data_IF_669633206618
#
_entry.id   IF_669633206618
#
_cell.length_a   1.000
_cell.length_b   1.000
_cell.length_c   1.000
_cell.angle_alpha   90.00
_cell.angle_beta   90.00
_cell.angle_gamma   90.00
#
_symmetry.space_group_name_H-M   'P 1'
#
loop_
_entity.id
_entity.type
_entity.pdbx_description
1 polymer ?
#
# COMPACT_ATOMS: atom_id res chain seq x y z
N UNK A 1 4.56 -12.16 -25.17
CA UNK A 1 4.00 -10.74 -24.98
C UNK A 1 4.36 -10.80 -23.49
N UNK A 2 3.54 -11.38 -22.98
CA UNK A 2 3.11 -11.56 -21.17
C UNK A 2 4.11 -12.47 -20.62
N UNK A 3 5.25 -13.07 -20.88
CA UNK A 3 6.55 -13.88 -20.39
C UNK A 3 7.48 -12.79 -21.02
N UNK A 4 7.66 -11.50 -21.98
CA UNK A 4 8.21 -10.66 -22.27
C UNK A 4 8.71 -9.51 -20.43
N UNK A 5 6.89 -9.15 -20.56
CA UNK A 5 7.08 -8.17 -19.50
C UNK A 5 7.22 -8.89 -18.14
N UNK A 6 6.84 -9.88 -17.95
CA UNK A 6 7.35 -10.54 -16.80
C UNK A 6 8.79 -10.46 -16.54
N UNK A 7 9.98 -10.78 -17.96
CA UNK A 7 11.09 -10.53 -17.37
C UNK A 7 11.93 -9.19 -17.04
N UNK A 8 10.96 -8.56 -17.93
CA UNK A 8 11.70 -6.98 -17.87
C UNK A 8 11.44 -6.62 -16.35
N UNK A 9 10.13 -6.63 -15.56
CA UNK A 9 9.85 -6.53 -14.46
C UNK A 9 10.51 -7.04 -13.41
N UNK A 10 10.98 -8.40 -13.62
CA UNK A 10 11.91 -8.92 -12.97
C UNK A 10 13.25 -8.17 -12.67
N UNK A 11 13.79 -8.28 -13.87
CA UNK A 11 14.69 -7.43 -14.40
C UNK A 11 14.86 -5.69 -13.12
N UNK A 12 14.25 -4.91 -13.75
CA UNK A 12 13.67 -3.55 -12.83
C UNK A 12 13.35 -4.22 -11.03
N UNK A 13 13.07 -4.95 -10.91
CA UNK A 13 12.86 -5.57 -9.78
C UNK A 13 14.09 -5.64 -8.89
N UNK A 14 14.98 -6.51 -9.44
CA UNK A 14 16.52 -6.88 -9.01
C UNK A 14 17.53 -5.93 -9.13
N UNK A 15 17.13 -4.45 -10.28
CA UNK A 15 18.39 -3.41 -10.02
C UNK A 15 18.76 -3.71 -11.33
N UNK A 16 18.94 -4.85 -12.11
CA UNK A 16 19.32 -4.69 -13.57
C UNK A 16 19.28 -3.84 -14.36
N UNK A 17 18.29 -3.60 -14.37
CA UNK A 17 17.70 -2.24 -15.68
C UNK A 17 18.52 -1.25 -15.34
N UNK A 18 19.14 -0.86 -13.74
CA UNK A 18 19.65 0.25 -13.67
C UNK A 18 20.58 0.39 -12.96
N UNK A 19 21.50 -0.93 -13.37
CA UNK A 19 23.22 -0.83 -13.24
C UNK A 19 23.87 -0.09 -13.25
N UNK A 20 24.14 0.51 -15.01
CA UNK A 20 24.86 0.96 -15.65
C UNK A 20 24.68 2.75 -15.01
N UNK A 21 23.47 3.39 -14.90
CA UNK A 21 23.47 4.40 -14.48
C UNK A 21 23.16 4.52 -12.98
N UNK A 22 23.31 3.61 -11.85
CA UNK A 22 23.82 3.27 -10.54
C UNK A 22 25.56 3.76 -10.18
N UNK A 23 26.17 3.35 -11.33
CA UNK A 23 27.76 3.52 -11.77
C UNK A 23 28.07 4.27 -12.06
N UNK A 24 27.27 5.42 -12.51
CA UNK A 24 27.47 6.28 -13.32
C UNK A 24 27.29 7.81 -12.09
N UNK A 25 26.51 7.19 -10.78
CA UNK A 25 25.61 8.36 -10.16
C UNK A 25 25.95 7.44 -8.92
N UNK A 26 27.17 7.48 -8.63
CA UNK A 26 27.77 6.85 -7.20
C UNK A 26 27.28 7.87 -5.92
N UNK A 27 26.81 9.26 -6.24
CA UNK A 27 26.45 10.11 -5.14
C UNK A 27 24.93 9.95 -4.89
N UNK A 28 24.04 8.81 -5.41
CA UNK A 28 22.54 9.25 -5.02
C UNK A 28 22.40 8.58 -3.61
N UNK A 29 21.45 9.38 -3.46
CA UNK A 29 20.89 9.40 -2.04
C UNK A 29 20.47 7.84 -1.40
N UNK A 30 20.63 7.35 -0.78
CA UNK A 30 20.70 5.79 -0.07
C UNK A 30 18.73 6.02 0.23
N UNK A 31 18.80 4.89 -0.14
CA UNK A 31 17.10 4.62 0.69
C UNK A 31 16.69 4.68 2.06
N UNK A 32 17.89 4.49 2.80
CA UNK A 32 17.84 4.61 4.19
C UNK A 32 17.82 5.98 4.51
N UNK A 33 17.88 7.50 3.57
CA UNK A 33 17.90 8.49 4.17
C UNK A 33 16.39 9.19 3.72
N UNK A 34 15.93 8.98 2.96
CA UNK A 34 14.76 8.76 2.95
C UNK A 34 13.84 8.00 3.59
N UNK A 35 13.94 7.24 4.32
CA UNK A 35 13.61 6.32 5.31
C UNK A 35 13.41 7.48 6.34
N UNK A 36 14.72 7.84 7.05
CA UNK A 36 15.00 8.44 8.16
C UNK A 36 14.14 9.51 8.08
N UNK A 37 13.84 10.23 6.99
CA UNK A 37 13.26 11.56 6.94
C UNK A 37 11.64 11.27 6.96
N UNK A 38 11.32 10.06 6.56
CA UNK A 38 9.98 9.96 6.33
C UNK A 38 9.91 9.52 7.89
N UNK A 39 10.41 8.82 8.77
CA UNK A 39 10.53 8.26 9.80
C UNK A 39 10.31 10.04 11.00
N UNK A 40 11.29 10.58 10.94
CA UNK A 40 11.37 11.62 11.38
C UNK A 40 10.01 12.75 11.14
N UNK A 41 9.54 12.61 9.73
CA UNK A 41 8.41 13.25 9.93
C UNK A 41 7.28 12.55 10.41
N UNK A 42 7.49 11.49 10.10
CA UNK A 42 5.53 10.74 10.75
C UNK A 42 5.79 11.16 12.78
N UNK A 43 6.92 11.48 13.56
CA UNK A 43 7.34 11.44 14.81
C UNK A 43 6.78 13.18 15.07
N UNK A 44 7.31 13.87 14.02
CA UNK A 44 7.40 14.98 13.93
C UNK A 44 5.56 15.58 14.19
N UNK A 45 4.81 15.28 13.35
CA UNK A 45 3.54 15.10 13.41
C UNK A 45 2.66 15.01 14.23
N UNK A 46 2.93 13.20 14.23
CA UNK A 46 2.50 13.01 15.74
C UNK A 46 2.54 13.66 17.36
N UNK A 47 4.10 14.28 17.20
CA UNK A 47 4.12 15.51 18.67
C UNK A 47 3.29 16.43 18.48
N UNK A 48 3.15 17.24 17.42
CA UNK A 48 2.26 18.22 16.88
C UNK A 48 1.21 18.33 17.09
N UNK A 49 0.09 16.66 16.45
CA UNK A 49 -1.55 16.53 16.62
C UNK A 49 -1.52 16.15 18.42
N UNK A 50 -0.30 15.53 19.27
CA UNK A 50 -0.26 15.50 20.65
C UNK A 50 -0.86 16.94 21.33
N UNK A 51 0.16 18.11 21.06
CA UNK A 51 0.20 19.02 21.50
C UNK A 51 -1.18 20.07 20.99
N UNK A 52 -1.59 20.04 19.99
CA UNK A 52 -2.40 20.68 19.14
C UNK A 52 -3.69 20.06 19.96
N UNK A 53 -4.12 18.48 20.60
CA UNK A 53 -4.45 18.44 21.37
C UNK A 53 -5.35 18.59 22.26
N UNK A 54 -3.91 18.73 23.50
CA UNK A 54 -3.28 19.22 24.34
C UNK A 54 -3.91 20.64 24.74
N UNK A 55 -3.46 21.53 24.07
CA UNK A 55 -3.92 23.34 24.35
C UNK A 55 -5.51 23.38 23.95
N UNK A 56 -5.86 21.98 23.70
CA UNK A 56 -7.45 22.35 23.21
C UNK A 56 -8.42 21.32 24.47
N UNK A 57 -7.69 20.82 25.49
CA UNK A 57 -7.99 19.74 26.45
C UNK A 57 -8.73 18.90 26.14
N UNK A 58 -8.27 18.23 24.85
CA UNK A 58 -8.76 17.35 23.99
C UNK A 58 -7.88 16.20 24.45
N UNK A 59 -8.21 14.81 24.51
CA UNK A 59 -7.56 13.25 24.61
C UNK A 59 -6.71 13.54 23.26
N UNK A 60 -5.54 13.14 23.46
CA UNK A 60 -4.06 12.74 22.53
C UNK A 60 -4.54 11.74 21.82
N UNK A 61 -4.38 11.84 20.01
CA UNK A 61 -4.70 11.15 19.46
C UNK A 61 -3.99 10.07 19.36
N UNK A 62 -4.45 8.86 18.69
CA UNK A 62 -3.63 7.33 18.73
C UNK A 62 -3.08 7.24 17.92
N UNK A 63 -1.86 6.83 19.03
CA UNK A 63 -0.29 6.74 18.08
C UNK A 63 -0.21 6.00 17.07
N UNK A 64 0.24 6.36 15.88
CA UNK A 64 0.45 5.46 14.77
C UNK A 64 1.13 4.56 14.81
N UNK A 65 0.29 2.89 14.48
CA UNK A 65 1.34 1.94 14.38
C UNK A 65 2.50 1.89 13.89
N UNK A 66 2.90 2.63 12.59
CA UNK A 66 4.51 2.87 12.17
C UNK A 66 4.91 4.07 11.96
N UNK A 67 4.77 4.39 13.73
CA UNK A 67 6.15 5.53 14.45
C UNK A 67 7.33 4.67 14.24
N UNK A 68 7.20 3.36 14.49
CA UNK A 68 8.45 2.59 15.25
C UNK A 68 7.79 1.58 14.54
N UNK A 69 8.76 1.56 13.01
CA UNK A 69 8.03 0.29 12.04
C UNK A 69 9.08 -0.47 12.18
N UNK A 70 8.50 -1.78 11.80
CA UNK A 70 9.02 -3.18 12.28
C UNK A 70 10.78 -2.79 11.54
N UNK A 71 11.54 -3.76 12.07
CA UNK A 71 12.96 -4.04 11.92
C UNK A 71 12.60 -5.38 10.66
N UNK A 72 13.34 -4.73 9.83
CA UNK A 72 13.22 -6.09 8.37
C UNK A 72 13.95 -6.74 8.67
N UNK A 73 13.93 -8.22 9.05
CA UNK A 73 15.03 -9.68 9.18
C UNK A 73 14.98 -9.85 7.46
N UNK A 74 16.28 -9.40 7.27
CA UNK A 74 17.10 -9.68 5.81
C UNK A 74 17.60 -11.15 5.78
N UNK A 75 17.66 -12.16 6.72
CA UNK A 75 17.93 -13.30 6.80
C UNK A 75 17.65 -14.15 5.42
N UNK A 76 18.07 -14.56 4.82
CA UNK A 76 17.78 -15.45 3.40
C UNK A 76 17.29 -14.53 2.51
N UNK A 77 17.10 -13.08 2.54
CA UNK A 77 16.90 -12.06 1.36
C UNK A 77 18.02 -12.20 0.34
N UNK A 78 17.98 -12.01 -1.06
CA UNK A 78 18.97 -11.79 -1.87
C UNK A 78 19.68 -10.21 -1.94
N UNK A 79 20.35 -10.66 -2.01
CA UNK A 79 21.90 -9.56 -2.24
C UNK A 79 21.29 -8.41 -2.55
N UNK A 80 21.37 -7.13 -2.19
CA UNK A 80 20.75 -5.48 -2.69
C UNK A 80 21.66 -5.01 -3.72
N UNK A 81 21.40 -3.87 -4.46
CA UNK A 81 22.18 -3.25 -5.17
C UNK A 81 23.13 -1.87 -4.45
N UNK A 82 23.53 -1.43 -4.55
CA UNK A 82 24.25 -0.34 -3.58
C UNK A 82 22.98 1.09 -3.58
N UNK A 83 23.01 1.30 -2.08
CA UNK A 83 22.09 2.69 -2.04
C UNK A 83 20.70 1.55 -1.73
N UNK A 84 20.76 0.36 -1.71
CA UNK A 84 19.09 -0.42 -1.92
C UNK A 84 18.98 -0.62 -0.32
N UNK A 85 17.96 -0.46 0.04
CA UNK A 85 17.68 -1.50 1.27
C UNK A 85 15.95 -2.01 1.65
N UNK A 86 16.07 -3.53 1.87
CA UNK A 86 14.90 -3.70 2.24
C UNK A 86 14.20 -2.64 3.18
N UNK A 87 13.03 -3.40 2.30
CA UNK A 87 11.47 -2.20 3.73
C UNK A 87 10.27 -2.99 3.78
N UNK A 88 9.90 -2.72 5.08
CA UNK A 88 8.29 -3.35 4.85
C UNK A 88 6.91 -2.70 4.63
N UNK A 89 6.26 -2.38 4.43
CA UNK A 89 5.12 -1.57 4.01
C UNK A 89 4.53 -0.02 5.01
N UNK A 90 4.67 -1.10 6.07
CA UNK A 90 4.46 0.08 7.32
C UNK A 90 5.62 1.02 7.28
N UNK A 91 6.90 0.35 6.80
CA UNK A 91 8.10 1.95 6.71
C UNK A 91 7.77 2.99 5.33
N UNK A 92 6.90 2.52 4.80
CA UNK A 92 6.69 3.37 3.22
C UNK A 92 5.39 4.35 3.37
N UNK A 93 4.33 3.49 4.06
CA UNK A 93 2.79 3.96 4.42
C UNK A 93 2.42 4.89 5.03
N UNK A 94 1.47 5.81 4.80
CA UNK A 94 1.42 6.83 5.60
C UNK A 94 1.25 7.16 6.89
N UNK A 95 1.56 7.74 7.43
CA UNK A 95 1.04 7.76 8.80
C UNK A 95 0.08 7.90 9.46
N UNK A 96 -1.12 6.93 9.58
CA UNK A 96 -2.15 6.77 9.51
C UNK A 96 -2.68 5.41 9.93
N UNK A 97 -3.44 5.06 10.73
CA UNK A 97 -3.62 3.54 11.04
C UNK A 97 -4.28 2.47 10.37
N UNK A 98 -4.85 3.27 8.95
CA UNK A 98 -5.70 2.51 8.26
C UNK A 98 -4.79 2.60 7.05
N UNK A 99 -3.84 3.35 6.93
CA UNK A 99 -3.20 3.30 5.63
C UNK A 99 -2.86 2.04 4.85
N UNK A 100 -3.01 0.92 5.77
CA UNK A 100 -2.61 -0.65 5.41
C UNK A 100 -3.86 -1.27 6.15
N UNK A 101 -4.48 -1.61 5.31
CA UNK A 101 -6.38 -1.99 5.85
C UNK A 101 -6.31 -3.11 4.78
N UNK A 102 -7.34 -4.30 5.27
CA UNK A 102 -8.06 -4.83 5.10
C UNK A 102 -9.46 -4.96 5.01
N UNK A 103 -10.22 -5.16 3.71
CA UNK A 103 -11.64 -4.84 3.62
C UNK A 103 -12.56 -5.44 5.22
N UNK A 104 -13.32 -4.69 5.09
CA UNK A 104 -14.26 -4.90 6.15
C UNK A 104 -14.74 -6.72 6.46
N UNK A 105 -15.26 -7.08 7.63
CA UNK A 105 -15.22 -8.58 7.66
C UNK A 105 -17.00 -8.53 7.26
N UNK A 106 -16.86 -9.85 6.49
CA UNK A 106 -18.02 -10.06 5.42
C UNK A 106 -19.32 -10.16 5.35
N UNK A 107 -19.85 -9.79 7.07
CA UNK A 107 -20.81 -10.04 8.21
C UNK A 107 -21.35 -8.30 7.81
N UNK A 108 -20.31 -7.47 7.75
CA UNK A 108 -20.04 -5.78 7.96
C UNK A 108 -21.35 -5.33 6.56
N UNK A 109 -20.77 -6.25 5.17
CA UNK A 109 -20.90 -5.48 4.16
C UNK A 109 -21.83 -6.52 3.20
N UNK A 110 -23.21 -6.66 3.77
CA UNK A 110 -24.31 -7.71 2.81
C UNK A 110 -24.85 -7.02 1.92
N UNK A 111 -25.51 -8.08 1.25
CA UNK A 111 -25.81 -7.27 -0.21
C UNK A 111 -27.50 -6.36 0.13
N UNK A 112 -27.83 -6.68 1.60
CA UNK A 112 -28.92 -5.51 2.07
C UNK A 112 -29.07 -4.35 2.44
N UNK A 113 -27.54 -3.98 2.23
CA UNK A 113 -26.86 -2.83 2.34
C UNK A 113 -26.59 -2.12 0.94
N UNK A 114 -26.87 -2.61 -0.21
CA UNK A 114 -26.79 -2.41 -1.28
C UNK A 114 -27.56 -1.50 -1.84
N UNK A 115 -27.15 -0.20 -2.33
CA UNK A 115 -28.49 1.40 -3.02
C UNK A 115 -27.99 1.31 -4.42
N UNK A 116 -28.80 1.82 -5.00
CA UNK A 116 -28.36 2.83 -6.55
C UNK A 116 -27.61 3.90 -6.56
N UNK A 117 -27.28 4.40 -5.71
CA UNK A 117 -26.23 5.37 -5.43
C UNK A 117 -25.29 5.57 -4.69
N UNK A 118 -24.56 6.41 -3.97
CA UNK A 118 -24.19 6.76 -2.74
C UNK A 118 -22.36 6.62 -3.02
N UNK A 119 -21.90 6.00 -2.04
CA UNK A 119 -20.69 5.67 -1.89
C UNK A 119 -20.05 4.69 -2.49
N UNK A 120 -19.08 4.47 -3.08
CA UNK A 120 -18.72 3.40 -4.23
C UNK A 120 -18.11 1.98 -3.21
N UNK A 121 -18.78 0.84 -3.73
CA UNK A 121 -17.95 -0.36 -3.04
C UNK A 121 -16.99 -1.18 -4.45
N UNK A 122 -15.78 -0.87 -3.82
CA UNK A 122 -13.94 -1.39 -4.52
C UNK A 122 -13.84 -2.95 -4.17
N UNK A 123 -14.73 -3.59 -5.32
CA UNK A 123 -13.95 -5.29 -5.45
C UNK A 123 -13.33 -5.73 -6.03
N UNK A 124 -13.00 -6.99 -6.22
CA UNK A 124 -12.06 -7.93 -7.37
C UNK A 124 -12.47 -7.75 -8.54
N UNK A 125 -13.82 -7.12 -9.19
CA UNK A 125 -13.82 -6.91 -10.55
C UNK A 125 -13.32 -5.88 -10.98
N UNK A 126 -13.24 -4.32 -10.34
CA UNK A 126 -12.47 -3.58 -10.65
C UNK A 126 -11.10 -3.88 -10.95
N UNK A 127 -10.38 -4.75 -9.82
CA UNK A 127 -8.98 -4.74 -9.77
C UNK A 127 -8.60 -5.73 -10.88
N UNK A 128 -9.64 -6.83 -11.30
CA UNK A 128 -9.67 -7.76 -12.60
C UNK A 128 -9.30 -7.17 -13.79
N UNK A 129 -10.65 -6.19 -14.06
CA UNK A 129 -10.45 -5.71 -15.40
C UNK A 129 -9.14 -4.41 -15.34
N UNK A 130 -8.74 -4.06 -13.99
CA UNK A 130 -7.71 -2.63 -14.24
C UNK A 130 -8.60 -1.64 -14.49
N UNK A 131 -9.70 -1.22 -14.04
CA UNK A 131 -10.98 0.20 -14.18
C UNK A 131 -11.45 -0.03 -12.81
N UNK A 132 -11.42 1.30 -12.11
CA UNK A 132 -11.86 1.37 -11.07
C UNK A 132 -13.20 1.93 -11.04
N UNK A 133 -13.94 2.04 -12.45
CA UNK A 133 -15.51 2.73 -12.61
C UNK A 133 -15.91 1.58 -12.91
N UNK A 134 -15.68 0.34 -13.60
CA UNK A 134 -16.57 -0.52 -13.18
C UNK A 134 -17.26 -1.03 -12.23
N UNK A 135 -18.78 -1.19 -12.59
CA UNK A 135 -19.59 -2.31 -11.96
C UNK A 135 -20.42 -1.20 -10.87
N UNK A 136 -21.85 -1.41 -10.41
CA UNK A 136 -22.56 0.08 -9.68
C UNK A 136 -22.85 -0.55 -8.31
N UNK A 137 -22.08 -0.53 -8.00
CA UNK A 137 -22.02 -1.44 -6.24
C UNK A 137 -22.23 -0.33 -5.28
N UNK A 138 -23.09 0.42 -4.65
CA UNK A 138 -22.89 1.25 -3.58
C UNK A 138 -23.52 0.69 -2.64
N UNK A 139 -22.97 1.79 -1.11
CA UNK A 139 -23.59 1.89 0.08
C UNK A 139 -24.19 3.48 0.86
N UNK A 140 -25.60 3.28 1.15
CA UNK A 140 -25.57 4.68 1.61
C UNK A 140 -24.66 5.49 2.44
N UNK A 141 -24.56 6.77 2.99
CA UNK A 141 -23.52 7.55 3.74
C UNK A 141 -23.52 7.08 5.63
N UNK A 142 -24.57 6.81 5.94
CA UNK A 142 -24.80 5.88 7.35
C UNK A 142 -24.03 4.98 7.19
N UNK A 143 -23.73 3.67 6.24
CA UNK A 143 -22.78 2.59 6.13
C UNK A 143 -21.37 2.93 5.84
N UNK A 144 -21.09 3.88 4.70
CA UNK A 144 -20.27 4.30 4.40
C UNK A 144 -19.41 5.00 5.70
N UNK A 145 -19.65 5.62 6.39
CA UNK A 145 -19.49 6.30 7.93
C UNK A 145 -18.74 5.27 9.15
N UNK A 146 -20.05 4.12 9.14
CA UNK A 146 -19.72 3.35 9.78
C UNK A 146 -18.40 2.31 9.40
N UNK A 147 -18.08 2.50 7.57
CA UNK A 147 -16.84 1.49 7.70
C UNK A 147 -15.78 2.50 7.22
N UNK A 148 -15.56 3.48 7.30
CA UNK A 148 -14.99 5.02 6.86
C UNK A 148 -13.67 4.15 6.90
N UNK A 149 -13.19 3.84 8.36
CA UNK A 149 -11.87 2.67 8.42
C UNK A 149 -11.35 2.57 7.21
N UNK A 150 -12.31 1.75 5.89
CA UNK A 150 -11.79 0.99 5.15
C UNK A 150 -12.24 1.90 3.50
N UNK A 151 -11.79 3.10 3.93
CA UNK A 151 -12.31 4.23 2.70
C UNK A 151 -11.27 4.33 2.00
N UNK A 152 -11.58 4.46 0.41
CA UNK A 152 -9.87 5.03 -0.47
C UNK A 152 -10.05 6.22 -0.97
N UNK A 153 -8.65 6.41 -1.38
CA UNK A 153 -8.26 7.69 -1.32
C UNK A 153 -7.65 7.97 -3.05
N UNK A 154 -7.25 8.67 -3.55
CA UNK A 154 -6.59 8.80 -5.00
C UNK A 154 -5.31 8.29 -4.28
N UNK A 155 -4.42 7.67 -5.61
CA UNK A 155 -3.10 6.69 -5.03
C UNK A 155 -3.31 6.07 -4.13
N UNK A 156 -4.05 5.42 -3.98
CA UNK A 156 -4.57 4.10 -2.88
C UNK A 156 -4.36 2.61 -3.74
N UNK A 157 -3.69 1.90 -3.65
CA UNK A 157 -3.07 0.66 -4.33
C UNK A 157 -4.20 -0.39 -3.73
N UNK A 158 -5.00 -0.83 -4.19
CA UNK A 158 -6.08 -2.34 -4.03
C UNK A 158 -4.81 -3.66 -4.62
N UNK A 159 -5.32 -4.54 -3.55
CA UNK A 159 -4.57 -5.42 -3.60
C UNK A 159 -5.66 -6.90 -3.30
N UNK A 160 -5.88 -7.52 -4.34
CA UNK A 160 -7.02 -8.84 -4.65
C UNK A 160 -6.42 -9.81 -3.40
N UNK A 161 -6.86 -10.77 -2.32
CA UNK A 161 -6.87 -11.30 -1.68
C UNK A 161 -7.09 -12.76 -1.70
N UNK A 162 -8.37 -12.89 -2.97
CA UNK A 162 -8.95 -14.48 -3.06
C UNK A 162 -9.29 -14.36 -4.53
N UNK A 163 -9.15 -15.62 -5.41
CA UNK A 163 -9.18 -16.13 -6.28
C UNK A 163 -7.88 -15.58 -7.31
N UNK A 164 -8.07 -14.40 -7.42
CA UNK A 164 -6.58 -13.63 -8.05
C UNK A 164 -5.54 -13.28 -7.25
N UNK A 165 -4.86 -13.36 -6.46
CA UNK A 165 -3.77 -13.13 -5.64
C UNK A 165 -3.01 -12.35 -6.06
N UNK A 166 -2.35 -11.26 -5.39
CA UNK A 166 -1.59 -10.49 -5.76
C UNK A 166 -1.48 -9.57 -7.13
N UNK A 167 -2.73 -9.84 -7.63
CA UNK A 167 -3.48 -8.68 -8.95
C UNK A 167 -3.67 -7.24 -7.92
N UNK A 168 -3.45 -6.58 -8.75
CA UNK A 168 -3.15 -4.95 -8.08
C UNK A 168 -3.63 -3.80 -9.03
N UNK A 169 -4.33 -2.58 -8.50
CA UNK A 169 -4.87 -1.62 -9.48
C UNK A 169 -4.38 -0.20 -8.35
N UNK A 170 -4.02 0.77 -8.77
CA UNK A 170 -3.56 1.78 -8.27
C UNK A 170 -4.96 3.17 -8.68
N UNK A 171 -5.68 3.58 -7.80
CA UNK A 171 -6.66 4.20 -7.80
C UNK A 171 -6.47 5.54 -8.06
N UNK A 172 -6.83 5.86 -9.82
CA UNK A 172 -6.46 7.38 -10.33
C UNK A 172 -7.19 8.24 -9.37
N UNK A 173 -6.72 9.52 -10.05
CA UNK A 173 -7.49 11.01 -9.52
C UNK A 173 -8.92 11.39 -9.58
N UNK A 174 -9.48 10.86 -10.21
CA UNK A 174 -10.92 11.20 -10.64
C UNK A 174 -12.28 9.73 -9.83
N UNK A 175 -11.60 9.09 -8.79
CA UNK A 175 -12.55 8.09 -8.04
C UNK A 175 -13.29 8.79 -7.70
N UNK A 176 -14.62 8.03 -7.62
CA UNK A 176 -15.59 7.84 -6.68
C UNK A 176 -15.19 7.68 -5.39
N UNK A 177 -15.40 8.34 -3.93
CA UNK A 177 -15.64 8.03 -3.04
C UNK A 177 -16.23 6.61 -2.40
N UNK A 178 -15.67 5.47 -1.93
CA UNK A 178 -15.83 4.61 -1.42
C UNK A 178 -14.96 4.07 -0.78
N UNK A 179 -15.46 2.71 -0.33
CA UNK A 179 -14.66 1.87 0.53
C UNK A 179 -13.86 0.54 -0.13
N UNK A 180 -13.28 -0.32 0.46
CA UNK A 180 -12.88 -1.85 -0.43
C UNK A 180 -14.00 -2.52 -0.13
N UNK A 181 -14.01 -4.02 -0.74
CA UNK A 181 -14.79 -4.65 -0.09
C UNK A 181 -13.45 -5.82 0.77
N UNK A 182 -14.48 -6.99 1.42
CA UNK A 182 -13.80 -7.78 2.39
C UNK A 182 -12.78 -8.67 1.39
N UNK A 183 -12.32 -8.60 0.06
CA UNK A 183 -11.75 -9.65 -0.85
C UNK A 183 -10.50 -8.64 -1.18
N UNK A 184 -10.31 -7.21 -0.59
CA UNK A 184 -8.92 -6.61 -0.99
C UNK A 184 -8.61 -5.79 0.23
N UNK A 185 -7.07 -5.24 0.17
CA UNK A 185 -6.66 -4.88 1.06
C UNK A 185 -5.94 -3.36 0.27
N UNK A 186 -6.13 -2.44 0.97
CA UNK A 186 -5.57 -1.11 0.21
C UNK A 186 -4.11 -0.67 0.92
N UNK A 187 -3.13 -0.13 0.38
CA UNK A 187 -2.58 0.32 0.74
C UNK A 187 -2.27 1.84 0.30
N UNK A 188 -1.59 2.79 1.52
CA UNK A 188 -1.82 4.50 1.06
C UNK A 188 -0.37 4.34 1.31
N UNK A 189 -0.07 5.18 0.50
CA UNK A 189 1.94 5.32 0.37
C UNK A 189 2.23 6.51 0.75
N UNK A 190 3.40 6.55 1.85
CA UNK A 190 3.64 8.00 2.24
C UNK A 190 4.12 9.20 0.58
N UNK A 191 3.60 10.21 0.42
CA UNK A 191 4.16 10.58 -0.42
C UNK A 191 5.25 11.29 -1.36
N UNK A 192 5.88 10.84 0.04
CA UNK A 192 7.50 10.88 -0.70
C UNK A 192 8.49 9.53 -1.23
N UNK A 193 7.18 8.82 -0.97
CA UNK A 193 7.50 8.10 -2.17
C UNK A 193 7.30 7.98 -3.34
N UNK A 194 6.27 8.25 -3.97
CA UNK A 194 6.57 8.83 -5.46
C UNK A 194 6.44 7.87 -6.27
N UNK A 195 6.32 6.82 -6.18
CA UNK A 195 6.12 5.83 -7.28
C UNK A 195 5.58 4.36 -7.34
N UNK A 196 4.21 4.74 -7.24
CA UNK A 196 3.27 3.75 -6.84
C UNK A 196 3.15 2.99 -8.10
N UNK A 197 3.23 2.73 -9.06
CA UNK A 197 3.60 2.25 -10.49
C UNK A 197 4.90 1.59 -10.30
N UNK A 198 5.90 1.92 -9.75
CA UNK A 198 7.07 0.63 -8.97
C UNK A 198 7.08 -0.51 -8.12
N UNK A 199 5.88 0.08 -6.71
CA UNK A 199 5.36 -0.93 -6.42
C UNK A 199 4.29 -1.38 -6.80
N UNK A 200 3.30 -1.22 -7.74
CA UNK A 200 2.27 -2.19 -8.11
C UNK A 200 3.37 -2.78 -9.40
N UNK A 201 4.24 -2.61 -9.98
CA UNK A 201 5.12 -3.41 -10.45
C UNK A 201 5.77 -4.24 -9.87
N UNK A 202 6.26 -4.15 -8.79
CA UNK A 202 6.86 -5.18 -7.90
C UNK A 202 5.72 -6.42 -7.17
N UNK A 203 4.92 -5.77 -7.28
CA UNK A 203 3.72 -6.41 -6.61
C UNK A 203 3.19 -7.55 -7.31
N UNK A 204 3.08 -6.92 -8.76
CA UNK A 204 2.58 -8.11 -10.32
C UNK A 204 4.03 -8.60 -10.48
N UNK A 205 4.83 -8.71 -10.11
CA UNK A 205 6.12 -9.66 -10.59
C UNK A 205 6.50 -11.30 -9.72
N UNK A 206 6.73 -11.51 -10.80
CA UNK A 206 7.39 -13.21 -9.96
C UNK A 206 8.35 -13.21 -8.95
N UNK A 207 8.70 -12.32 -8.37
CA UNK A 207 9.73 -11.83 -7.15
C UNK A 207 8.56 -11.94 -5.62
N UNK A 208 7.35 -11.30 -6.34
CA UNK A 208 6.13 -11.38 -5.46
C UNK A 208 5.60 -12.67 -5.13
N UNK A 209 5.65 -13.51 -6.10
CA UNK A 209 4.83 -14.37 -5.95
C UNK A 209 5.02 -15.61 -5.03
N UNK A 210 6.78 -15.17 -4.17
CA UNK A 210 6.52 -16.25 -3.41
C UNK A 210 6.11 -15.54 -2.08
N UNK A 211 6.23 -14.33 -2.12
CA UNK A 211 5.06 -13.42 -0.46
C UNK A 211 3.97 -13.94 -0.95
N UNK A 212 3.25 -13.81 -2.02
CA UNK A 212 2.61 -14.22 -2.32
C UNK A 212 1.51 -15.76 -1.96
N UNK A 213 2.39 -16.75 -2.52
CA UNK A 213 2.64 -18.17 -1.68
C UNK A 213 2.56 -18.32 -0.15
N UNK A 214 3.63 -17.75 -0.07
CA UNK A 214 3.64 -17.84 1.81
C UNK A 214 2.21 -17.30 2.68
N UNK A 215 1.88 -15.78 2.16
CA UNK A 215 0.57 -15.50 2.58
C UNK A 215 -0.58 -16.49 2.73
N UNK A 216 -0.62 -17.36 1.78
CA UNK A 216 -1.63 -18.28 1.50
C UNK A 216 -1.72 -19.43 2.22
N UNK A 217 -0.45 -19.61 2.55
CA UNK A 217 -0.31 -20.58 3.25
C UNK A 217 -0.40 -20.29 5.16
N UNK A 218 -0.87 -19.04 5.24
CA UNK A 218 -1.67 -18.55 6.69
C UNK A 218 -0.62 -17.90 7.60
N UNK A 219 0.66 -17.89 7.19
CA UNK A 219 1.67 -17.58 7.94
C UNK A 219 1.77 -16.00 8.29
N UNK A 220 1.84 -15.81 9.67
CA UNK A 220 1.99 -14.18 9.86
C UNK A 220 3.56 -13.33 8.83
N UNK A 221 2.85 -13.27 7.79
CA UNK A 221 3.78 -12.45 7.31
C UNK A 221 4.12 -10.75 7.18
N UNK A 222 5.33 -10.48 7.75
CA UNK A 222 5.63 -8.75 8.35
C UNK A 222 6.23 -8.89 6.33
N UNK A 223 5.13 -7.80 6.16
CA UNK A 223 4.42 -7.18 5.36
C UNK A 223 6.09 -6.53 4.58
N UNK A 224 6.75 -7.46 3.72
CA UNK A 224 8.33 -6.81 2.74
C UNK A 224 7.45 -5.99 1.27
N UNK A 225 7.57 -4.70 0.97
CA UNK A 225 8.74 -4.42 0.26
C UNK A 225 8.08 -3.14 -0.77
N UNK A 226 9.67 -1.79 -0.87
CA UNK A 226 9.91 -1.33 -1.74
C UNK A 226 10.10 0.53 -1.51
N UNK A 227 11.43 0.97 -2.09
CA UNK A 227 11.69 1.50 -3.01
C UNK A 227 11.81 3.16 -3.14
N UNK A 228 11.97 3.59 -3.76
CA UNK A 228 12.58 5.68 -3.94
C UNK A 228 13.73 5.29 -4.87
N UNK A 229 13.20 6.07 -6.23
CA UNK A 229 14.65 6.85 -7.05
C UNK A 229 13.20 7.77 -7.51
N UNK A 230 13.96 9.37 -7.39
CA UNK A 230 13.64 10.75 -7.97
C UNK A 230 14.02 10.79 -9.78
#
# INVERSE_FOLDING_TARGET
>A
IKRFRQSVLAAACSGRLTEDWRREHPDVEPASELLNRIRKERIRRYDEECRKAEAKGRKKPKKPKNIEPQVVDAEGLPELPGGWVWVVFDQIAKAENNAIKAGPFGSSLKKEFYVTKGYKIYGQEQVIRGDSHYGEYYIDEEKYNELITCSVQPGDILISLVGTIGKTLILPSNIEPGIINPRLVKISLDNKIGFNEYIQGYLNSTSAEKFWDQFLLGHNIHYRTIHNKT
#
